data_IF_243005956611
#
_entry.id   IF_243005956611
#
_cell.length_a   1.000
_cell.length_b   1.000
_cell.length_c   1.000
_cell.angle_alpha   90.00
_cell.angle_beta   90.00
_cell.angle_gamma   90.00
#
_symmetry.space_group_name_H-M   'P 1'
#
loop_
_entity.id
_entity.type
_entity.pdbx_description
1 polymer ?
#
# COMPACT_ATOMS: atom_id res chain seq x y z
N UNK A 1 -6.54 -42.71 6.91
CA UNK A 1 -6.28 -41.77 6.17
C UNK A 1 -6.73 -40.35 7.27
N UNK A 2 -5.70 -39.96 7.84
CA UNK A 2 -6.36 -38.55 8.65
C UNK A 2 -6.77 -38.07 7.60
N UNK A 3 -8.20 -37.34 7.40
CA UNK A 3 -8.91 -36.49 6.99
C UNK A 3 -8.87 -34.97 7.75
N UNK A 4 -7.89 -34.59 7.20
CA UNK A 4 -7.59 -33.26 7.51
C UNK A 4 -8.55 -32.41 7.39
N UNK A 5 -9.37 -31.92 8.29
CA UNK A 5 -10.74 -30.93 8.60
C UNK A 5 -10.24 -29.53 8.14
N UNK A 6 -10.45 -29.32 7.43
CA UNK A 6 -10.06 -27.64 6.58
C UNK A 6 -11.59 -26.72 7.29
N UNK A 7 -12.27 -26.34 8.11
CA UNK A 7 -12.90 -25.82 8.87
C UNK A 7 -13.44 -24.88 7.42
N UNK A 8 -14.40 -24.48 7.02
CA UNK A 8 -15.07 -23.34 5.83
C UNK A 8 -15.04 -22.32 6.45
N UNK A 9 -14.43 -21.63 6.07
CA UNK A 9 -15.09 -19.45 6.33
C UNK A 9 -16.13 -19.39 6.66
N UNK A 10 -17.18 -19.09 7.20
CA UNK A 10 -18.05 -18.65 7.20
C UNK A 10 -18.12 -17.10 6.06
N UNK A 11 -19.55 -16.71 5.51
CA UNK A 11 -19.39 -15.38 4.73
C UNK A 11 -18.65 -14.34 5.56
N UNK A 12 -19.25 -14.06 7.28
CA UNK A 12 -18.27 -12.79 8.10
C UNK A 12 -17.15 -13.13 8.14
N UNK A 13 -16.91 -14.46 8.46
CA UNK A 13 -15.12 -14.26 8.31
C UNK A 13 -14.23 -14.24 7.12
N UNK A 14 -14.62 -14.46 6.05
CA UNK A 14 -14.17 -14.08 4.67
C UNK A 14 -14.42 -12.49 4.36
N UNK A 15 -15.62 -12.02 4.90
CA UNK A 15 -15.53 -10.35 4.90
C UNK A 15 -14.23 -9.75 5.68
N UNK A 16 -14.11 -10.20 6.84
CA UNK A 16 -13.60 -9.78 8.12
C UNK A 16 -11.57 -9.76 7.28
N UNK A 17 -11.44 -11.20 6.90
CA UNK A 17 -10.35 -11.46 5.84
C UNK A 17 -10.31 -10.44 5.05
N UNK A 18 -11.30 -9.85 3.58
CA UNK A 18 -11.03 -8.98 2.84
C UNK A 18 -10.79 -7.93 3.42
N UNK A 19 -11.57 -6.91 5.02
CA UNK A 19 -11.39 -6.00 5.35
C UNK A 19 -9.50 -5.93 5.66
N UNK A 20 -9.29 -7.38 6.12
CA UNK A 20 -7.92 -7.03 6.63
C UNK A 20 -6.91 -6.94 5.70
N UNK A 21 -6.90 -7.74 4.50
CA UNK A 21 -6.15 -7.44 3.88
C UNK A 21 -6.21 -5.72 2.61
N UNK A 22 -7.84 -5.47 2.90
CA UNK A 22 -7.50 -4.10 1.92
C UNK A 22 -6.50 -3.17 3.23
N UNK A 23 -6.81 -3.36 4.95
CA UNK A 23 -5.95 -2.79 5.72
C UNK A 23 -4.42 -2.50 5.19
N UNK A 24 -4.19 -4.23 5.87
CA UNK A 24 -2.65 -4.39 5.29
C UNK A 24 -2.24 -3.48 3.62
N UNK A 25 -2.95 -3.61 2.27
CA UNK A 25 -2.74 -2.86 1.17
C UNK A 25 -2.74 -1.46 1.52
N UNK A 26 -3.42 -0.95 2.46
CA UNK A 26 -3.45 0.64 2.98
C UNK A 26 -1.72 0.91 3.24
N UNK A 27 -1.83 -0.05 4.25
CA UNK A 27 -0.62 0.51 5.08
C UNK A 27 0.56 -0.09 4.27
N UNK A 28 1.21 -0.83 3.47
CA UNK A 28 1.76 -1.15 2.25
C UNK A 28 2.13 -0.07 1.53
N UNK A 29 1.16 0.46 1.06
CA UNK A 29 0.98 1.50 0.05
C UNK A 29 1.67 2.84 0.66
N UNK A 30 1.23 3.25 2.11
CA UNK A 30 1.40 4.11 2.83
C UNK A 30 3.22 4.33 2.71
N UNK A 31 3.49 3.30 3.22
CA UNK A 31 4.72 2.88 3.56
C UNK A 31 6.14 2.80 1.99
N UNK A 32 5.27 2.86 0.97
CA UNK A 32 6.15 2.33 0.02
C UNK A 32 6.06 3.79 -0.28
N UNK A 33 4.81 4.55 -0.95
CA UNK A 33 4.72 6.25 -0.69
C UNK A 33 5.32 6.76 -0.18
N UNK A 34 5.81 7.03 1.71
CA UNK A 34 6.44 7.51 2.08
C UNK A 34 8.48 6.97 1.72
N UNK A 35 8.55 6.04 1.84
CA UNK A 35 9.85 5.53 1.22
C UNK A 35 10.09 6.18 -0.07
N UNK A 36 9.14 6.34 -0.95
CA UNK A 36 9.95 6.41 -2.37
C UNK A 36 9.96 7.75 -2.60
N UNK A 37 9.49 8.91 -1.48
CA UNK A 37 9.66 10.39 -1.24
C UNK A 37 10.60 10.95 -0.59
N UNK A 38 10.50 10.15 1.00
CA UNK A 38 12.06 9.93 1.65
C UNK A 38 13.44 9.97 0.44
N UNK A 39 13.40 8.97 -0.14
CA UNK A 39 14.69 8.43 -0.91
C UNK A 39 15.05 9.91 -2.15
N UNK A 40 13.65 10.39 -2.67
CA UNK A 40 13.86 11.21 -4.23
C UNK A 40 14.18 12.97 -3.63
N UNK A 41 13.23 13.13 -2.13
CA UNK A 41 13.32 14.30 -1.66
C UNK A 41 13.56 14.75 -0.55
N UNK A 42 15.10 14.13 -0.33
CA UNK A 42 15.31 13.98 0.92
C UNK A 42 15.53 15.14 1.83
N UNK A 43 14.92 16.10 1.60
CA UNK A 43 14.95 17.47 2.80
C UNK A 43 13.72 17.69 2.69
N UNK A 44 12.84 17.38 2.05
CA UNK A 44 10.97 17.34 2.38
C UNK A 44 10.58 16.72 4.08
N UNK A 45 9.90 17.25 4.75
CA UNK A 45 9.86 17.14 5.95
C UNK A 45 8.76 16.25 5.57
N UNK A 46 8.49 15.07 5.98
CA UNK A 46 7.61 14.08 5.80
C UNK A 46 6.64 12.79 7.38
N UNK A 47 7.46 13.34 7.95
CA UNK A 47 7.18 12.32 8.95
C UNK A 47 5.98 12.46 9.78
N UNK A 48 5.10 13.76 9.62
CA UNK A 48 4.06 13.79 10.22
C UNK A 48 2.89 14.00 9.02
N UNK A 49 3.39 13.64 7.80
CA UNK A 49 2.22 14.00 6.69
C UNK A 49 1.16 12.63 6.29
N UNK A 50 0.06 12.55 6.33
CA UNK A 50 -0.75 11.71 6.29
C UNK A 50 -1.16 11.63 4.34
N UNK A 51 -1.19 10.34 4.68
CA UNK A 51 -1.40 9.41 2.92
C UNK A 51 -1.89 10.30 1.82
N UNK A 52 -2.90 10.85 2.25
CA UNK A 52 -3.18 11.85 1.13
C UNK A 52 -2.76 13.46 0.74
N UNK A 53 -1.98 13.43 1.95
CA UNK A 53 -0.92 14.89 1.87
C UNK A 53 0.21 14.39 0.89
N UNK A 54 0.73 12.97 1.29
CA UNK A 54 1.42 12.42 0.55
C UNK A 54 1.83 12.08 -0.81
N UNK A 55 -0.15 11.97 -1.27
CA UNK A 55 0.11 12.08 -2.64
C UNK A 55 -0.24 12.76 -3.42
N UNK A 56 -0.78 14.50 -2.55
CA UNK A 56 -0.38 16.12 -2.88
C UNK A 56 0.92 16.06 -3.67
N UNK A 57 1.19 16.34 -2.69
CA UNK A 57 2.90 16.50 -2.75
C UNK A 57 3.54 15.84 -4.08
N UNK A 58 3.45 14.56 -4.30
CA UNK A 58 3.73 13.67 -5.31
C UNK A 58 3.36 14.40 -6.23
N UNK A 59 2.11 14.31 -6.42
CA UNK A 59 1.19 15.21 -7.73
C UNK A 59 1.86 16.30 -8.55
N UNK A 60 2.01 17.58 -6.90
CA UNK A 60 2.90 18.68 -7.14
C UNK A 60 4.44 18.73 -7.43
N UNK A 61 4.82 17.71 -7.06
CA UNK A 61 6.28 17.58 -7.03
C UNK A 61 6.40 17.06 -8.75
N UNK A 62 5.69 16.00 -9.47
CA UNK A 62 6.30 14.95 -10.36
C UNK A 62 5.37 15.16 -11.30
N UNK A 63 3.65 15.81 -11.10
CA UNK A 63 2.80 15.96 -11.91
C UNK A 63 1.56 14.87 -11.85
N UNK A 64 -0.12 14.41 -12.39
CA UNK A 64 -0.40 13.54 -12.10
C UNK A 64 -0.29 12.78 -12.71
N UNK A 65 -0.05 12.69 -13.88
CA UNK A 65 0.17 11.46 -14.63
C UNK A 65 1.57 10.00 -14.43
N UNK A 66 2.26 10.87 -13.38
CA UNK A 66 2.73 9.58 -12.68
C UNK A 66 2.50 8.44 -11.47
N UNK A 67 1.23 8.97 -11.25
CA UNK A 67 0.45 8.01 -9.73
C UNK A 67 0.06 6.59 -10.73
N UNK A 68 0.23 6.68 -11.90
CA UNK A 68 -0.48 5.07 -12.51
C UNK A 68 1.13 4.66 -13.05
N UNK A 69 1.78 5.21 -13.13
CA UNK A 69 3.10 3.84 -12.96
C UNK A 69 3.87 3.90 -11.73
N UNK A 70 3.35 4.16 -10.73
CA UNK A 70 3.72 4.15 -9.14
C UNK A 70 2.83 2.87 -8.59
N UNK A 71 1.74 2.92 -9.57
CA UNK A 71 1.11 1.34 -9.06
C UNK A 71 1.59 0.12 -9.44
N UNK A 72 2.38 0.62 -10.81
CA UNK A 72 3.12 -0.78 -11.88
C UNK A 72 4.86 -0.94 -10.99
N UNK A 73 5.06 0.56 -10.66
CA UNK A 73 6.61 0.13 -9.58
C UNK A 73 6.24 -0.74 -7.86
N UNK A 74 5.55 -0.06 -7.86
CA UNK A 74 5.51 -0.90 -6.45
C UNK A 74 4.93 -2.27 -6.52
N UNK A 75 4.02 -2.96 -7.94
CA UNK A 75 4.02 -3.98 -7.56
C UNK A 75 5.39 -5.16 -8.70
N UNK A 76 6.33 -4.24 -8.73
CA UNK A 76 7.33 -4.65 -9.07
C UNK A 76 8.34 -4.79 -7.63
N UNK A 77 8.46 -3.82 -7.05
CA UNK A 77 9.24 -4.26 -5.45
C UNK A 77 8.36 -5.57 -4.88
N UNK A 78 7.19 -5.67 -4.76
CA UNK A 78 6.49 -6.97 -4.05
C UNK A 78 7.23 -8.54 -5.00
N UNK A 79 8.14 -8.55 -5.72
CA UNK A 79 8.86 -9.74 -6.78
C UNK A 79 9.93 -9.79 -6.14
N UNK A 80 10.72 -8.71 -5.65
CA UNK A 80 11.87 -9.75 -5.10
C UNK A 80 12.26 -9.63 -3.47
#
# INVERSE_FOLDING_TARGET
MNKVFYPQLTEKEKEQEIKQEHEVEKEENFMNLWTYLRRRYPDLPLEERRFGDLIDLKIQLEGPRRLREWTEDIASVRKH
#
